data_IF_564373133615
#
_entry.id   IF_564373133615
#
_cell.length_a   1.000
_cell.length_b   1.000
_cell.length_c   1.000
_cell.angle_alpha   90.00
_cell.angle_beta   90.00
_cell.angle_gamma   90.00
#
_symmetry.space_group_name_H-M   'P 1'
#
loop_
_entity.id
_entity.type
_entity.pdbx_description
1 polymer ?
#
# COMPACT_ATOMS: atom_id res chain seq x y z
N UNK A 1 -4.40 19.85 0.14
CA UNK A 1 -3.59 19.14 0.69
C UNK A 1 -4.57 17.68 0.25
N UNK A 2 -3.52 16.55 -0.19
CA UNK A 2 -4.04 15.39 -1.06
C UNK A 2 -4.85 14.41 0.00
N UNK A 3 -5.72 14.06 0.22
CA UNK A 3 -6.51 13.28 0.78
C UNK A 3 -6.01 11.60 1.33
N UNK A 4 -4.98 11.47 1.54
CA UNK A 4 -3.49 10.68 1.30
C UNK A 4 -4.32 9.40 2.65
N UNK A 5 -4.72 10.18 3.87
CA UNK A 5 -5.14 9.27 4.72
C UNK A 5 -6.69 8.47 4.68
N UNK A 6 -7.02 9.04 3.93
CA UNK A 6 -8.66 7.88 3.07
C UNK A 6 -8.26 7.53 2.23
N UNK A 7 -6.95 7.58 1.14
CA UNK A 7 -6.28 6.52 0.32
C UNK A 7 -5.81 5.26 1.05
N UNK A 8 -4.80 5.80 1.84
CA UNK A 8 -4.51 4.34 2.93
C UNK A 8 -5.21 3.51 3.44
N UNK A 9 -6.80 4.19 4.06
CA UNK A 9 -7.96 3.43 4.43
C UNK A 9 -8.66 2.31 3.19
N UNK A 10 -8.53 2.66 2.50
CA UNK A 10 -8.87 1.85 1.17
C UNK A 10 -7.54 0.93 0.60
N UNK A 11 -6.50 1.81 0.94
CA UNK A 11 -5.83 0.41 0.08
C UNK A 11 -5.46 -0.32 0.96
N UNK A 12 -5.46 -0.24 2.51
CA UNK A 12 -5.11 -1.26 3.23
C UNK A 12 -6.78 -2.08 3.10
N UNK A 13 -7.85 -1.86 3.34
CA UNK A 13 -8.85 -3.21 3.17
C UNK A 13 -8.85 -3.67 1.99
N UNK A 14 -8.04 -2.67 0.94
CA UNK A 14 -7.91 -3.54 -0.66
C UNK A 14 -6.63 -5.01 -0.62
N UNK A 15 -5.80 -4.74 0.04
CA UNK A 15 -4.65 -5.57 0.69
C UNK A 15 -5.04 -6.47 1.31
N UNK A 16 -5.92 -6.17 2.75
CA UNK A 16 -5.76 -7.64 3.52
C UNK A 16 -7.14 -8.65 2.65
N UNK A 17 -8.34 -7.92 1.37
CA UNK A 17 -8.49 -9.14 0.66
C UNK A 17 -7.98 -10.06 -0.28
N UNK A 18 -6.75 -8.87 -1.08
CA UNK A 18 -5.94 -9.88 -1.83
C UNK A 18 -5.09 -10.37 -0.99
N UNK A 19 -4.96 -10.14 0.50
CA UNK A 19 -3.63 -11.16 1.03
C UNK A 19 -4.50 -12.74 1.17
N UNK A 20 -5.58 -12.51 1.74
CA UNK A 20 -6.57 -13.64 1.82
C UNK A 20 -6.88 -14.23 0.26
N UNK A 21 -7.05 -14.13 -0.78
CA UNK A 21 -7.66 -14.57 -2.32
C UNK A 21 -6.53 -14.95 -2.86
N UNK A 22 -5.34 -13.67 -2.79
CA UNK A 22 -4.04 -14.20 -3.64
C UNK A 22 -3.01 -15.38 -2.79
N UNK A 23 -1.89 -15.90 -3.90
CA UNK A 23 -0.62 -16.58 -3.29
C UNK A 23 -0.33 -15.00 -3.16
N UNK A 24 1.09 -15.32 -1.99
CA UNK A 24 1.97 -14.40 -1.78
C UNK A 24 2.87 -13.84 -2.78
N UNK A 25 3.30 -14.70 -3.84
CA UNK A 25 3.87 -14.12 -5.15
C UNK A 25 2.95 -13.39 -6.47
N UNK A 26 2.10 -13.20 -6.13
CA UNK A 26 0.62 -12.39 -6.76
C UNK A 26 1.35 -11.12 -6.97
N UNK A 27 1.46 -10.42 -8.56
CA UNK A 27 1.46 -9.03 -9.28
C UNK A 27 0.56 -8.05 -8.31
N UNK A 28 -0.89 -8.65 -8.18
CA UNK A 28 -1.52 -7.50 -7.64
C UNK A 28 -0.87 -7.17 -6.25
N UNK A 29 -0.69 -8.19 -5.41
CA UNK A 29 0.04 -7.75 -4.36
C UNK A 29 1.09 -6.84 -3.68
N UNK A 30 2.16 -6.78 -5.08
CA UNK A 30 3.08 -5.82 -5.56
C UNK A 30 2.67 -4.71 -6.09
N UNK A 31 1.62 -4.63 -6.67
CA UNK A 31 0.98 -2.89 -7.03
C UNK A 31 0.00 -2.35 -5.29
N UNK A 32 -0.19 -3.02 -4.60
CA UNK A 32 -1.19 -3.00 -3.70
C UNK A 32 -0.24 -2.13 -2.57
N UNK A 33 0.79 -2.79 -2.30
CA UNK A 33 2.09 -2.18 -1.60
C UNK A 33 2.71 -1.38 -2.26
N UNK A 34 3.44 -0.85 -3.62
CA UNK A 34 3.81 0.01 -4.45
C UNK A 34 3.05 1.54 -4.19
N UNK A 35 1.57 1.14 -4.29
CA UNK A 35 0.48 1.86 -4.03
C UNK A 35 0.30 2.81 -2.44
N UNK A 36 0.67 2.05 -1.89
CA UNK A 36 0.62 2.49 -0.34
C UNK A 36 1.64 3.02 -0.35
N UNK A 37 3.17 2.27 -0.81
CA UNK A 37 4.00 2.97 -0.50
C UNK A 37 4.44 4.28 -0.62
N UNK A 38 3.88 4.86 -1.44
CA UNK A 38 3.54 6.46 -2.75
C UNK A 38 2.91 6.87 -1.90
N UNK A 39 1.46 6.86 -1.15
CA UNK A 39 1.08 7.16 -0.75
C UNK A 39 1.52 7.80 1.02
N UNK A 40 2.57 6.75 1.34
CA UNK A 40 3.11 7.48 2.18
C UNK A 40 4.51 8.47 2.31
N UNK A 41 4.65 8.25 0.98
CA UNK A 41 5.55 9.04 0.51
C UNK A 41 4.88 10.44 -0.02
N UNK A 42 3.60 10.52 -0.66
CA UNK A 42 3.13 11.58 -0.51
C UNK A 42 2.27 12.59 0.48
N UNK A 43 2.36 11.51 2.12
CA UNK A 43 2.37 12.07 3.21
C UNK A 43 3.72 12.66 4.06
N UNK A 44 4.89 12.67 3.13
CA UNK A 44 6.07 12.61 3.75
C UNK A 44 6.72 11.39 5.03
N UNK A 45 6.03 10.53 5.04
CA UNK A 45 6.06 9.60 5.76
C UNK A 45 6.99 8.57 4.85
N UNK A 46 8.37 8.68 4.76
CA UNK A 46 9.29 7.89 4.09
C UNK A 46 9.98 6.80 4.58
N UNK A 47 9.89 6.81 5.66
CA UNK A 47 9.97 5.61 6.83
C UNK A 47 9.17 4.24 6.19
N UNK A 48 8.04 4.54 6.40
CA UNK A 48 6.82 3.81 6.30
C UNK A 48 6.47 3.71 4.76
N UNK A 49 6.82 4.26 3.90
CA UNK A 49 6.67 4.34 2.58
C UNK A 49 8.23 3.57 2.23
N UNK A 50 8.86 3.46 2.65
CA UNK A 50 10.07 2.52 1.94
C UNK A 50 9.56 0.98 2.61
N UNK A 51 8.92 0.62 3.87
CA UNK A 51 8.86 -0.39 4.03
C UNK A 51 7.67 -1.26 3.70
N UNK A 52 7.06 -0.33 2.97
CA UNK A 52 5.88 -1.19 1.75
C UNK A 52 6.62 -1.62 0.14
N UNK A 53 7.48 -0.47 -0.06
CA UNK A 53 7.94 -0.88 -1.29
C UNK A 53 9.04 -1.52 -1.58
N UNK A 54 9.43 -2.02 -0.17
CA UNK A 54 10.33 -3.20 -0.02
C UNK A 54 9.79 -4.83 0.24
N UNK A 55 8.00 -4.49 0.38
CA UNK A 55 7.51 -6.11 0.11
C UNK A 55 7.78 -6.26 -1.33
#
# INVERSE_FOLDING_TARGET
MGNYSKALEFYDKSLEIREKALPPNHPDLATSYNNIGMAYSGQGDYPKALSYLEK
#
